data_IF_071702513260
#
_entry.id   IF_071702513260
#
_cell.length_a   1.000
_cell.length_b   1.000
_cell.length_c   1.000
_cell.angle_alpha   90.00
_cell.angle_beta   90.00
_cell.angle_gamma   90.00
#
_symmetry.space_group_name_H-M   'P 1'
#
loop_
_entity.id
_entity.type
_entity.pdbx_description
1 polymer ?
#
# COMPACT_ATOMS: atom_id res chain seq x y z
N UNK A 1 -11.96 7.59 -28.65
CA UNK A 1 -12.30 6.43 -28.43
C UNK A 1 -12.51 5.30 -30.25
N UNK A 2 -12.71 6.57 -31.19
CA UNK A 2 -13.04 5.75 -32.55
C UNK A 2 -11.53 5.13 -33.30
N UNK A 3 -10.74 5.12 -32.30
CA UNK A 3 -9.25 4.15 -33.43
C UNK A 3 -9.02 2.98 -32.50
N UNK A 4 -9.58 2.50 -31.69
CA UNK A 4 -9.49 0.99 -31.21
C UNK A 4 -10.20 0.11 -31.77
N UNK A 5 -9.64 -0.82 -32.32
CA UNK A 5 -10.18 -2.18 -32.46
C UNK A 5 -11.01 -2.62 -31.45
N UNK A 6 -12.20 -3.42 -31.73
CA UNK A 6 -13.39 -4.01 -31.01
C UNK A 6 -12.63 -4.33 -29.37
N UNK A 7 -11.68 -5.61 -29.72
CA UNK A 7 -11.15 -5.94 -28.54
C UNK A 7 -10.47 -5.13 -27.59
N UNK A 8 -9.57 -4.02 -28.24
CA UNK A 8 -9.05 -3.29 -27.28
C UNK A 8 -10.15 -2.15 -26.62
N UNK A 9 -11.34 -1.87 -27.27
CA UNK A 9 -12.55 -0.96 -26.58
C UNK A 9 -12.76 -1.88 -25.57
N UNK A 10 -12.91 -2.95 -25.38
CA UNK A 10 -13.56 -3.66 -24.19
C UNK A 10 -12.23 -3.95 -23.10
N UNK A 11 -10.88 -4.01 -23.52
CA UNK A 11 -10.01 -3.92 -22.66
C UNK A 11 -10.08 -2.17 -22.21
N UNK A 12 -10.52 -1.28 -22.65
CA UNK A 12 -10.75 0.11 -22.38
C UNK A 12 -11.71 -0.06 -21.02
N UNK A 13 -12.70 -0.66 -21.97
CA UNK A 13 -14.23 -0.23 -21.18
C UNK A 13 -14.03 -0.77 -19.73
N UNK A 14 -13.14 -2.11 -19.92
CA UNK A 14 -12.99 -2.73 -18.08
C UNK A 14 -11.96 -2.31 -17.47
N UNK A 15 -10.24 -1.63 -18.05
CA UNK A 15 -9.45 -1.09 -17.20
C UNK A 15 -9.74 0.59 -16.99
N UNK A 16 -10.57 1.27 -17.77
CA UNK A 16 -10.79 2.40 -17.64
C UNK A 16 -11.32 2.85 -15.92
N UNK A 17 -12.40 2.04 -15.68
CA UNK A 17 -13.50 2.65 -14.26
C UNK A 17 -12.11 1.88 -13.30
N UNK A 18 -11.12 1.11 -13.27
CA UNK A 18 -10.13 1.05 -12.53
C UNK A 18 -9.03 2.19 -12.30
N UNK A 19 -8.78 2.78 -13.11
CA UNK A 19 -7.80 3.82 -13.50
C UNK A 19 -8.79 5.17 -12.47
N UNK A 20 -9.94 5.21 -12.66
CA UNK A 20 -10.38 6.38 -12.06
C UNK A 20 -10.92 6.08 -10.90
N UNK A 21 -11.07 4.47 -10.86
CA UNK A 21 -11.30 4.43 -8.92
C UNK A 21 -9.70 4.85 -8.73
N UNK A 22 -8.91 4.41 -8.82
CA UNK A 22 -7.10 4.93 -8.20
C UNK A 22 -7.14 6.26 -8.23
N UNK A 23 -7.75 7.34 -9.01
CA UNK A 23 -7.38 8.51 -9.01
C UNK A 23 -8.49 9.32 -7.80
N UNK A 24 -9.93 8.78 -8.36
CA UNK A 24 -10.65 8.88 -6.64
C UNK A 24 -9.73 8.72 -5.64
N UNK A 25 -9.34 7.21 -5.24
CA UNK A 25 -9.04 7.32 -4.19
C UNK A 25 -7.80 8.21 -3.72
N UNK A 26 -7.10 8.67 -4.49
CA UNK A 26 -5.65 10.09 -4.84
C UNK A 26 -6.55 11.44 -4.16
N UNK A 27 -7.62 11.42 -5.12
CA UNK A 27 -7.94 13.06 -5.00
C UNK A 27 -8.75 12.75 -3.22
N UNK A 28 -9.37 11.67 -2.84
CA UNK A 28 -9.77 11.68 -1.40
C UNK A 28 -8.79 10.85 -0.18
N UNK A 29 -7.82 11.29 -0.70
CA UNK A 29 -6.21 10.88 -0.10
C UNK A 29 -6.52 9.85 0.71
N UNK A 30 -7.16 8.97 0.23
CA UNK A 30 -6.76 7.81 0.97
C UNK A 30 -5.94 6.73 1.98
N UNK A 31 -4.35 7.35 1.37
CA UNK A 31 -3.64 6.67 1.35
C UNK A 31 -2.90 7.49 3.04
N UNK A 32 -3.58 8.77 3.36
CA UNK A 32 -4.06 8.90 4.54
C UNK A 32 -4.13 8.42 5.90
N UNK A 33 -5.18 7.07 5.13
CA UNK A 33 -5.59 5.94 6.06
C UNK A 33 -4.89 4.36 5.64
N UNK A 34 -3.95 4.30 5.88
CA UNK A 34 -3.19 2.92 5.29
C UNK A 34 -3.35 2.01 5.56
N UNK A 35 -4.36 1.82 6.78
CA UNK A 35 -5.14 0.39 7.51
C UNK A 35 -6.57 0.72 7.58
N UNK A 36 -6.84 -0.62 8.07
CA UNK A 36 -8.36 -0.82 7.80
C UNK A 36 -8.59 -2.08 8.99
N UNK A 37 -9.64 -2.55 8.92
CA UNK A 37 -9.82 -4.10 9.97
C UNK A 37 -9.11 -5.45 9.07
N UNK A 38 -9.31 -5.13 7.85
CA UNK A 38 -8.74 -5.74 7.19
C UNK A 38 -7.74 -6.30 6.76
N UNK A 39 -6.79 -5.45 6.41
CA UNK A 39 -5.80 -4.56 5.91
C UNK A 39 -4.66 -3.85 6.17
N UNK A 40 -3.47 -3.47 6.11
CA UNK A 40 -2.38 -2.90 6.89
C UNK A 40 -1.19 -2.60 5.94
N UNK A 41 -0.40 -1.69 5.76
CA UNK A 41 0.75 -0.98 4.93
C UNK A 41 1.56 -2.06 5.37
N UNK A 42 1.51 -2.66 6.58
CA UNK A 42 2.99 -3.58 6.78
C UNK A 42 2.77 -5.38 6.28
N UNK A 43 1.25 -5.62 6.09
CA UNK A 43 0.85 -6.63 5.59
C UNK A 43 1.56 -7.35 4.64
N UNK A 44 1.92 -6.33 3.19
CA UNK A 44 2.61 -6.69 2.64
C UNK A 44 4.39 -6.52 2.33
N UNK A 45 4.67 -5.88 3.98
CA UNK A 45 6.53 -6.72 3.70
C UNK A 45 6.19 -8.34 4.05
N UNK A 46 5.57 -8.53 4.41
CA UNK A 46 5.70 -10.50 4.42
C UNK A 46 5.92 -11.04 3.29
N UNK A 47 5.65 -10.18 1.76
CA UNK A 47 5.81 -10.59 0.42
C UNK A 47 7.49 -10.80 0.51
N UNK A 48 8.12 -9.45 1.21
CA UNK A 48 9.55 -9.31 0.74
C UNK A 48 10.57 -10.73 1.47
N UNK A 49 9.86 -11.64 2.77
CA UNK A 49 10.47 -12.63 2.79
C UNK A 49 10.56 -13.65 2.16
N UNK A 50 9.88 -13.30 0.95
CA UNK A 50 9.63 -14.68 -0.06
C UNK A 50 10.51 -14.49 -1.25
N UNK A 51 11.20 -13.38 -1.49
CA UNK A 51 12.43 -13.30 -2.29
C UNK A 51 12.85 -14.67 -2.78
N UNK A 52 13.09 -14.53 -4.18
CA UNK A 52 13.56 -15.86 -4.62
C UNK A 52 15.39 -14.89 -4.56
N UNK A 53 16.21 -15.38 -3.83
CA UNK A 53 17.82 -14.83 -3.95
C UNK A 53 18.72 -15.95 -4.57
N UNK A 54 18.57 -15.71 -6.11
CA UNK A 54 19.30 -16.58 -6.66
C UNK A 54 20.72 -16.48 -6.94
N UNK A 55 21.10 -15.17 -7.00
CA UNK A 55 21.94 -15.06 -7.28
C UNK A 55 22.37 -13.35 -6.47
N UNK A 56 23.77 -12.93 -6.19
CA UNK A 56 24.34 -12.08 -5.63
C UNK A 56 23.88 -10.29 -5.62
N UNK A 57 22.72 -10.33 -7.20
CA UNK A 57 21.87 -9.15 -7.23
C UNK A 57 21.16 -9.12 -7.03
N UNK A 58 20.14 -10.21 -6.98
CA UNK A 58 19.38 -10.30 -6.27
C UNK A 58 19.32 -9.90 -4.21
N UNK A 59 20.24 -10.33 -3.81
CA UNK A 59 20.79 -10.53 -2.50
C UNK A 59 20.93 -8.64 -2.15
N UNK A 60 21.58 -8.05 -2.88
CA UNK A 60 21.86 -6.51 -2.71
C UNK A 60 20.94 -5.86 -2.78
N UNK A 61 19.74 -6.57 -4.01
CA UNK A 61 18.41 -5.37 -4.13
C UNK A 61 17.19 -6.07 -3.13
N UNK A 62 17.41 -7.43 -2.05
CA UNK A 62 16.84 -7.63 -1.23
C UNK A 62 17.51 -6.43 -0.16
N UNK A 63 18.30 -6.55 0.24
CA UNK A 63 19.20 -5.76 1.55
C UNK A 63 18.87 -4.29 0.95
N UNK A 64 18.92 -3.70 0.11
CA UNK A 64 18.64 -2.42 0.23
C UNK A 64 17.21 -2.09 0.28
N UNK A 65 16.55 -2.93 -0.26
CA UNK A 65 14.67 -3.00 0.33
C UNK A 65 14.46 -3.00 2.00
N UNK A 66 15.39 -3.56 2.53
CA UNK A 66 15.02 -3.82 3.79
C UNK A 66 15.67 -2.58 4.62
N UNK A 67 16.63 -1.73 3.79
CA UNK A 67 17.36 -0.15 4.26
C UNK A 67 16.39 0.61 4.01
N UNK A 68 15.10 0.79 2.97
CA UNK A 68 14.22 1.56 3.17
C UNK A 68 12.90 1.08 3.90
N UNK A 69 13.35 0.12 4.35
CA UNK A 69 11.85 -0.37 5.46
C UNK A 69 11.23 1.06 6.70
N UNK A 70 12.46 1.47 7.48
CA UNK A 70 12.35 2.72 7.98
C UNK A 70 11.53 4.14 7.85
N UNK A 71 12.18 4.13 6.17
CA UNK A 71 11.34 5.29 5.42
C UNK A 71 9.92 5.02 4.93
N UNK A 72 9.59 4.11 4.56
CA UNK A 72 8.57 3.43 4.37
C UNK A 72 7.36 3.64 5.25
N UNK A 73 7.91 3.09 6.86
CA UNK A 73 6.78 3.56 7.72
C UNK A 73 6.59 5.00 8.17
N UNK A 74 8.16 5.89 8.03
CA UNK A 74 8.16 7.06 8.42
C UNK A 74 7.16 7.72 7.56
N UNK A 75 6.70 7.68 6.63
CA UNK A 75 6.45 7.88 5.53
C UNK A 75 4.63 7.40 5.65
N UNK A 76 4.56 6.32 5.97
CA UNK A 76 2.81 5.90 6.38
C UNK A 76 2.72 6.37 7.50
N UNK A 77 3.40 6.78 8.97
CA UNK A 77 3.09 7.34 9.84
C UNK A 77 3.19 8.99 9.74
N UNK A 78 3.83 9.70 8.47
CA UNK A 78 3.45 11.02 8.15
C UNK A 78 2.12 11.42 7.65
N UNK A 79 1.60 10.67 6.62
CA UNK A 79 0.16 9.94 6.34
C UNK A 79 -0.67 10.06 7.30
N UNK A 80 -0.83 9.07 8.04
CA UNK A 80 -1.32 9.01 9.35
C UNK A 80 -1.81 10.07 9.87
N UNK A 81 -0.70 10.89 10.18
CA UNK A 81 -0.72 12.07 10.88
C UNK A 81 -2.03 13.14 10.75
N UNK A 82 -1.28 13.58 8.91
CA UNK A 82 -2.02 14.08 8.19
C UNK A 82 -3.58 13.87 8.06
N UNK A 83 -4.15 12.46 7.90
CA UNK A 83 -5.08 11.96 7.78
C UNK A 83 -6.03 12.38 9.43
N UNK A 84 -5.56 11.89 10.37
CA UNK A 84 -5.94 12.33 11.71
C UNK A 84 -6.12 13.59 11.97
N UNK A 85 -5.08 14.46 11.62
CA UNK A 85 -5.29 16.34 11.99
C UNK A 85 -6.76 16.65 10.83
N UNK A 86 -6.82 16.13 10.20
CA UNK A 86 -8.52 16.44 8.97
C UNK A 86 -9.46 15.80 9.49
N UNK A 87 -9.67 14.76 10.38
CA UNK A 87 -10.28 14.10 11.40
C UNK A 87 -10.60 12.72 10.22
N UNK A 88 -9.91 12.41 9.46
CA UNK A 88 -10.00 11.32 8.40
C UNK A 88 -9.15 10.12 9.42
N UNK A 89 -9.66 8.83 9.99
CA UNK A 89 -9.00 7.99 10.63
C UNK A 89 -9.72 6.84 10.60
N UNK A 90 -9.14 5.59 11.27
CA UNK A 90 -10.14 4.81 11.61
C UNK A 90 -10.89 4.95 12.89
N UNK A 91 -12.27 4.25 12.67
CA UNK A 91 -12.38 3.96 14.24
C UNK A 91 -11.47 3.69 15.39
N UNK A 92 -11.53 3.81 16.57
CA UNK A 92 -10.90 3.13 17.49
C UNK A 92 -10.99 1.60 17.68
N UNK A 93 -12.48 1.15 17.67
CA UNK A 93 -12.36 -0.30 17.45
C UNK A 93 -11.63 -0.98 16.37
N UNK A 94 -10.96 -0.58 15.99
CA UNK A 94 -10.58 -1.28 14.43
C UNK A 94 -8.60 -1.02 15.21
N UNK A 95 -8.42 -0.14 15.62
CA UNK A 95 -7.13 -0.05 16.64
C UNK A 95 -7.16 -1.43 17.59
N UNK A 96 -8.28 -1.40 17.95
CA UNK A 96 -7.66 -2.98 19.57
C UNK A 96 -7.57 -3.78 19.59
N UNK A 97 -6.09 -4.15 19.77
CA UNK A 97 -5.53 -5.65 19.19
C UNK A 97 -4.38 -5.34 18.22
N UNK A 98 -4.24 -4.28 17.48
CA UNK A 98 -3.22 -4.16 16.28
C UNK A 98 -2.06 -3.82 17.00
N UNK A 99 -1.84 -3.87 17.44
CA UNK A 99 -0.33 -3.47 18.21
C UNK A 99 0.76 -5.06 18.44
N UNK A 100 -0.50 -5.95 18.78
CA UNK A 100 0.11 -7.18 18.60
C UNK A 100 0.40 -7.54 17.28
N UNK A 101 0.06 -7.52 15.80
CA UNK A 101 0.34 -7.70 15.07
C UNK A 101 1.75 -7.09 14.51
N UNK A 102 2.11 -6.37 15.05
CA UNK A 102 3.68 -5.81 14.90
C UNK A 102 4.46 -6.36 15.46
N UNK A 103 5.29 -6.90 14.77
CA UNK A 103 6.50 -7.80 15.15
C UNK A 103 7.91 -6.71 15.79
N UNK A 104 7.43 -6.68 16.78
CA UNK A 104 8.58 -5.85 17.33
C UNK A 104 9.78 -6.98 17.69
N UNK A 105 11.34 -6.02 16.95
CA UNK A 105 12.45 -7.11 17.50
C UNK A 105 12.21 -7.35 18.93
N UNK A 106 12.95 -8.70 19.11
CA UNK A 106 13.09 -9.08 20.37
C UNK A 106 14.65 -9.15 20.53
#
# INVERSE_FOLDING_TARGET
AGKLSPANQVNFAVYRPQVEHLAAELRSRDYEMPFNADSSFWSDLGFMARADLRDAAAYRAYAARLRDVPRYFAQQTANMRAGLARGFSVPRAVLDGRDGSIPLPR
#
